data_IF_215958324845
#
_entry.id   IF_215958324845
#
_cell.length_a   1.000
_cell.length_b   1.000
_cell.length_c   1.000
_cell.angle_alpha   90.00
_cell.angle_beta   90.00
_cell.angle_gamma   90.00
#
_symmetry.space_group_name_H-M   'P 1'
#
loop_
_entity.id
_entity.type
_entity.pdbx_description
1 polymer ?
#
# COMPACT_ATOMS: atom_id res chain seq x y z
N UNK A 1 1.55 -19.38 -15.21
CA UNK A 1 1.46 -18.44 -14.37
C UNK A 1 2.53 -17.03 -14.62
N UNK A 2 1.50 -15.98 -14.72
CA UNK A 2 2.46 -14.59 -14.78
C UNK A 2 3.79 -14.88 -14.02
N UNK A 3 4.78 -14.19 -14.75
CA UNK A 3 6.11 -14.46 -14.26
C UNK A 3 6.23 -12.77 -13.34
N UNK A 4 7.27 -12.78 -11.94
CA UNK A 4 7.52 -11.81 -11.21
C UNK A 4 7.54 -10.38 -11.73
N UNK A 5 8.54 -10.42 -13.13
CA UNK A 5 8.33 -9.64 -13.97
C UNK A 5 6.31 -8.74 -14.29
N UNK A 6 5.59 -9.55 -14.70
CA UNK A 6 4.52 -9.21 -15.13
C UNK A 6 3.50 -8.63 -14.02
N UNK A 7 3.95 -9.74 -12.60
CA UNK A 7 3.18 -8.77 -11.68
C UNK A 7 3.74 -7.81 -11.33
N UNK A 8 4.90 -7.31 -11.11
CA UNK A 8 5.26 -5.94 -11.11
C UNK A 8 4.75 -5.10 -11.64
N UNK A 9 4.39 -5.35 -12.96
CA UNK A 9 4.10 -3.99 -14.24
C UNK A 9 2.48 -4.36 -13.80
N UNK A 10 2.16 -5.13 -13.69
CA UNK A 10 0.28 -4.73 -13.25
C UNK A 10 0.48 -3.93 -11.95
N UNK A 11 0.93 -4.25 -10.87
CA UNK A 11 1.28 -3.40 -9.72
C UNK A 11 1.98 -2.09 -9.91
N UNK A 12 2.21 -1.80 -9.93
CA UNK A 12 2.75 -0.14 -11.27
C UNK A 12 1.88 0.32 -12.10
N UNK A 13 1.04 -0.61 -12.98
CA UNK A 13 -0.26 -0.13 -13.48
C UNK A 13 -0.98 0.70 -12.55
N UNK A 14 -1.74 -0.11 -11.94
CA UNK A 14 -2.57 -0.02 -10.71
C UNK A 14 -2.35 1.08 -10.23
N UNK A 15 -1.26 1.40 -9.50
CA UNK A 15 -0.47 2.84 -8.48
C UNK A 15 -0.33 3.80 -9.32
N UNK A 16 -0.17 3.50 -10.75
CA UNK A 16 -0.26 4.71 -11.61
C UNK A 16 -1.51 5.19 -12.27
N UNK A 17 -2.69 4.59 -12.22
CA UNK A 17 -3.86 4.90 -12.91
C UNK A 17 -4.56 5.03 -11.31
N UNK A 18 -4.71 4.88 -10.40
CA UNK A 18 -5.11 5.34 -9.19
C UNK A 18 -4.69 6.47 -8.34
N UNK A 19 -3.70 6.67 -9.07
CA UNK A 19 -2.60 8.32 -8.55
C UNK A 19 -3.45 9.20 -9.14
N UNK A 20 -4.16 9.08 -10.09
CA UNK A 20 -4.80 10.01 -11.20
C UNK A 20 -5.96 11.00 -10.98
N UNK A 21 -6.95 10.06 -9.57
CA UNK A 21 -8.33 10.16 -8.82
C UNK A 21 -8.64 10.10 -8.04
N UNK A 22 -7.45 10.07 -6.99
CA UNK A 22 -7.09 9.84 -5.16
C UNK A 22 -6.26 10.78 -4.83
N UNK A 23 -6.13 11.18 -3.20
CA UNK A 23 -5.20 12.03 -2.79
C UNK A 23 -4.12 10.96 -2.24
N UNK A 24 -2.90 11.05 -2.47
CA UNK A 24 -2.00 10.20 -2.80
C UNK A 24 -0.73 10.79 -1.70
N UNK A 25 -0.40 9.83 -0.49
CA UNK A 25 0.24 9.78 0.81
C UNK A 25 1.70 8.97 0.74
N UNK A 26 3.13 9.31 0.63
CA UNK A 26 4.14 8.21 0.85
C UNK A 26 4.29 8.09 2.09
N UNK A 27 4.38 6.46 2.50
CA UNK A 27 5.24 6.05 3.75
C UNK A 27 5.88 5.19 3.27
N UNK A 28 7.09 5.08 2.86
CA UNK A 28 7.50 3.97 2.27
C UNK A 28 8.30 2.69 3.27
N UNK A 29 8.26 1.62 2.99
CA UNK A 29 8.05 1.24 1.23
C UNK A 29 6.42 1.67 0.58
N UNK A 30 5.33 1.79 1.28
CA UNK A 30 3.91 2.09 1.14
C UNK A 30 3.64 3.37 0.27
N UNK A 31 2.97 3.14 -0.86
CA UNK A 31 1.82 4.47 -1.34
C UNK A 31 0.85 4.04 -0.62
N UNK A 32 0.22 5.06 -0.21
CA UNK A 32 -1.18 5.23 -0.08
C UNK A 32 -1.98 6.16 -0.41
N UNK A 33 -3.28 5.51 -0.78
CA UNK A 33 -4.19 6.08 -1.70
C UNK A 33 -5.73 6.36 -0.97
N UNK A 34 -6.31 7.53 -1.09
CA UNK A 34 -7.48 8.22 -0.65
C UNK A 34 -8.72 8.45 -1.35
N UNK A 35 -9.71 7.98 -1.68
CA UNK A 35 -10.98 8.43 -2.10
C UNK A 35 -11.00 9.87 -1.34
N UNK A 36 -11.32 10.97 -2.08
CA UNK A 36 -11.55 12.56 -1.76
C UNK A 36 -12.96 12.31 -0.57
N UNK A 37 -13.46 11.31 -1.45
CA UNK A 37 -15.15 11.96 -0.93
C UNK A 37 -15.41 10.59 -0.09
N UNK A 38 -14.96 9.72 -0.18
CA UNK A 38 -15.49 8.39 -0.11
C UNK A 38 -15.16 7.82 1.29
N UNK A 39 -15.33 7.02 2.75
CA UNK A 39 -14.64 6.35 3.80
C UNK A 39 -14.51 5.18 3.58
N UNK A 40 -15.34 4.81 2.38
CA UNK A 40 -15.19 3.02 2.36
C UNK A 40 -13.72 2.89 1.98
N UNK A 41 -13.70 1.57 3.10
CA UNK A 41 -12.11 0.77 3.13
C UNK A 41 -12.11 0.45 1.47
N UNK A 42 -12.65 0.35 0.62
CA UNK A 42 -12.40 -0.33 -0.21
C UNK A 42 -11.40 0.42 -1.63
N UNK A 43 -11.78 1.71 -1.46
CA UNK A 43 -11.48 3.24 -2.13
C UNK A 43 -10.11 3.71 -1.15
N UNK A 44 -9.58 3.06 -0.08
CA UNK A 44 -8.60 3.62 0.79
C UNK A 44 -7.97 2.58 1.40
N UNK A 45 -6.57 2.74 0.45
CA UNK A 45 -5.79 1.31 0.65
C UNK A 45 -4.00 1.81 0.37
N UNK A 46 -3.48 0.93 1.12
CA UNK A 46 -1.91 0.78 0.72
C UNK A 46 -1.46 -0.27 0.06
N UNK A 47 -0.50 0.00 -1.38
CA UNK A 47 0.35 -0.40 -2.30
C UNK A 47 1.59 -0.46 -1.47
N UNK A 48 2.24 -1.69 -1.76
CA UNK A 48 3.98 -1.47 -1.52
C UNK A 48 4.36 -1.07 -2.83
N UNK A 49 5.45 -0.55 -2.45
CA UNK A 49 6.02 0.37 -3.39
C UNK A 49 7.21 -1.13 -4.05
N UNK A 50 7.74 -1.98 -3.68
CA UNK A 50 8.24 -3.19 -4.22
C UNK A 50 7.85 -4.46 -3.66
N UNK A 51 9.01 -5.07 -3.31
CA UNK A 51 8.67 -6.37 -2.39
C UNK A 51 8.52 -6.40 -1.00
N UNK A 52 7.73 -6.55 -0.43
CA UNK A 52 8.17 -6.44 1.71
C UNK A 52 8.07 -7.24 2.15
N UNK A 53 9.56 -8.09 2.57
CA UNK A 53 9.32 -9.07 3.32
C UNK A 53 8.81 -9.51 4.28
N UNK A 54 7.33 -9.31 4.73
CA UNK A 54 6.81 -9.13 6.11
C UNK A 54 7.45 -9.84 7.34
N UNK A 55 7.55 -11.70 6.55
CA UNK A 55 7.46 -12.90 7.20
C UNK A 55 9.09 -12.90 7.41
N UNK A 56 9.83 -12.10 6.87
CA UNK A 56 11.63 -12.15 7.81
C UNK A 56 11.04 -11.82 9.43
N UNK A 57 11.86 -12.52 9.91
CA UNK A 57 11.98 -11.79 11.30
C UNK A 57 12.77 -10.40 11.48
N UNK A 58 13.81 -10.05 10.50
CA UNK A 58 15.00 -8.83 11.06
C UNK A 58 13.92 -7.82 10.15
N UNK A 59 13.14 -8.27 9.18
CA UNK A 59 12.58 -7.35 8.25
C UNK A 59 11.47 -6.60 8.96
N UNK A 60 10.74 -7.85 9.70
CA UNK A 60 9.78 -6.97 10.65
C UNK A 60 10.22 -6.03 11.78
N UNK A 61 10.96 -6.48 12.02
CA UNK A 61 11.75 -4.66 13.64
C UNK A 61 11.64 -3.90 12.64
N UNK A 62 11.76 -3.50 11.16
CA UNK A 62 12.17 -2.43 10.56
C UNK A 62 10.63 -1.91 10.14
N UNK A 63 10.09 -2.97 9.89
CA UNK A 63 8.82 -2.77 8.85
C UNK A 63 7.76 -2.41 10.19
N UNK A 64 7.42 -2.99 11.19
CA UNK A 64 6.85 -2.46 12.53
C UNK A 64 6.35 -0.93 13.00
N UNK A 65 7.31 -0.18 12.85
CA UNK A 65 7.04 1.09 12.93
C UNK A 65 6.45 2.00 11.99
N UNK A 66 6.97 1.65 10.55
CA UNK A 66 6.25 2.35 9.42
C UNK A 66 4.69 1.35 9.14
N UNK A 67 4.44 0.65 9.93
CA UNK A 67 2.80 0.09 9.99
C UNK A 67 2.25 0.85 10.72
N UNK A 68 2.88 1.31 11.85
CA UNK A 68 2.40 2.05 13.02
C UNK A 68 2.19 3.40 12.30
N UNK A 69 2.99 4.10 11.55
CA UNK A 69 3.14 5.32 11.16
C UNK A 69 1.70 5.15 9.78
N UNK A 70 1.91 4.14 8.78
CA UNK A 70 0.78 4.39 8.38
C UNK A 70 -0.80 4.11 8.89
N UNK A 71 -1.03 2.87 10.19
CA UNK A 71 -2.05 3.40 11.06
C UNK A 71 -2.42 4.63 11.32
N UNK A 72 -1.58 5.61 11.53
CA UNK A 72 -2.03 6.73 12.10
C UNK A 72 -2.27 7.90 11.00
N UNK A 73 -1.53 7.61 9.58
CA UNK A 73 -2.16 8.76 8.28
C UNK A 73 -3.47 8.27 8.38
N UNK A 74 -3.89 7.07 7.89
CA UNK A 74 -4.88 6.78 8.05
C UNK A 74 -6.43 6.99 8.95
N UNK A 75 -6.19 7.28 10.01
CA UNK A 75 -7.06 7.74 11.51
C UNK A 75 -7.32 8.85 11.00
N UNK A 76 -5.70 9.85 10.94
CA UNK A 76 -5.54 10.98 10.99
C UNK A 76 -7.02 11.52 9.74
N UNK A 77 -7.07 10.86 8.99
CA UNK A 77 -8.16 11.42 8.13
C UNK A 77 -9.39 10.72 8.45
N UNK A 78 -9.68 9.75 8.96
CA UNK A 78 -11.08 9.09 9.19
C UNK A 78 -11.18 8.05 8.84
N UNK A 79 -10.00 7.37 8.20
CA UNK A 79 -10.14 5.95 7.18
C UNK A 79 -9.40 4.61 8.06
N UNK A 80 -9.95 3.81 7.48
CA UNK A 80 -9.66 2.34 7.92
C UNK A 80 -8.89 2.04 7.15
N UNK A 81 -7.29 1.85 7.50
CA UNK A 81 -6.03 0.94 6.63
C UNK A 81 -6.42 -0.32 6.29
N UNK A 82 -6.37 -0.56 4.66
CA UNK A 82 -6.36 -1.40 4.17
C UNK A 82 -5.22 -1.89 3.04
N UNK A 83 -4.46 -3.15 2.68
CA UNK A 83 -3.61 -3.28 1.84
C UNK A 83 -3.90 -3.76 1.05
N UNK A 84 -3.36 -3.66 -0.32
CA UNK A 84 -4.10 -4.29 -1.51
C UNK A 84 -2.51 -4.63 -2.27
N UNK A 85 -2.49 -5.88 -2.15
CA UNK A 85 -1.20 -6.48 -3.07
C UNK A 85 -1.11 -7.86 -3.55
N UNK A 86 -0.54 -7.95 -4.56
CA UNK A 86 -0.24 -9.50 -5.24
C UNK A 86 0.79 -10.81 -4.35
N UNK A 87 0.41 -11.18 -3.60
CA UNK A 87 1.47 -12.49 -2.84
C UNK A 87 2.58 -12.27 -3.18
N UNK A 88 3.26 -11.96 -4.61
CA UNK A 88 4.51 -11.54 -4.78
C UNK A 88 5.29 -10.57 -3.90
N UNK A 89 4.39 -9.68 -3.52
CA UNK A 89 4.72 -8.85 -2.56
C UNK A 89 5.10 -8.45 -1.26
N UNK A 90 4.69 -9.51 -0.50
CA UNK A 90 3.81 -10.16 0.80
C UNK A 90 5.72 -10.79 1.31
#
# INVERSE_FOLDING_TARGET
MPTTSEISQIQSYLRENVRKNSLVAAVPPFTLFFHPNDPLKYFNYAIPDGPVRGADPEAWVALRPILGRLRRVFRQRGRVARFEFFEAFA
#
